data_IF_566750808213
#
_entry.id   IF_566750808213
#
_cell.length_a   1.000
_cell.length_b   1.000
_cell.length_c   1.000
_cell.angle_alpha   90.00
_cell.angle_beta   90.00
_cell.angle_gamma   90.00
#
_symmetry.space_group_name_H-M   'P 1'
#
loop_
_entity.id
_entity.type
_entity.pdbx_description
1 polymer ?
#
# COMPACT_ATOMS: atom_id res chain seq x y z
N UNK A 1 -11.44 11.07 -5.86
CA UNK A 1 -10.82 10.56 -4.54
C UNK A 1 -9.97 10.75 -4.18
N UNK A 2 -8.72 11.18 -4.91
CA UNK A 2 -7.37 11.67 -4.23
C UNK A 2 -7.08 12.87 -4.70
N UNK A 3 -7.86 13.57 -4.06
CA UNK A 3 -7.73 15.60 -4.54
C UNK A 3 -7.16 15.89 -3.56
N UNK A 4 -5.96 16.23 -3.57
CA UNK A 4 -4.89 16.40 -2.39
C UNK A 4 -4.11 15.61 -2.35
N UNK A 5 -2.84 15.76 -2.19
CA UNK A 5 -1.54 14.68 -1.44
C UNK A 5 -0.48 15.06 -2.58
N UNK A 6 0.41 14.74 -2.34
CA UNK A 6 1.72 14.46 -2.77
C UNK A 6 1.54 14.18 -4.67
N UNK A 7 1.91 15.31 -5.64
CA UNK A 7 2.05 14.85 -6.78
C UNK A 7 2.67 13.65 -7.68
N UNK A 8 1.59 13.10 -8.31
CA UNK A 8 2.45 11.75 -9.10
C UNK A 8 2.69 11.86 -10.70
N UNK A 9 3.91 11.90 -10.44
CA UNK A 9 4.28 11.64 -12.10
C UNK A 9 3.91 10.72 -12.86
N UNK A 10 3.75 10.83 -14.23
CA UNK A 10 3.19 9.36 -14.53
C UNK A 10 4.46 8.40 -14.43
N UNK A 11 5.73 8.85 -14.63
CA UNK A 11 6.34 7.55 -14.84
C UNK A 11 6.61 7.40 -13.06
N UNK A 12 6.03 7.60 -12.00
CA UNK A 12 5.90 7.00 -10.77
C UNK A 12 4.35 5.70 -10.74
N UNK A 13 4.33 5.57 -11.75
CA UNK A 13 3.04 4.99 -11.63
C UNK A 13 3.05 3.80 -13.03
N UNK A 14 2.88 2.18 -12.33
CA UNK A 14 2.71 1.04 -12.86
C UNK A 14 1.60 0.38 -12.49
N UNK A 15 1.39 0.11 -14.42
CA UNK A 15 -0.10 -0.48 -14.53
C UNK A 15 0.55 -2.56 -13.80
N UNK A 16 -0.51 -3.22 -13.14
CA UNK A 16 -0.20 -4.09 -12.74
C UNK A 16 -1.17 -5.16 -13.19
N UNK A 17 -1.79 -7.02 -13.08
CA UNK A 17 -2.22 -7.39 -13.02
C UNK A 17 -3.04 -8.18 -11.73
N UNK A 18 -3.28 -6.74 -11.11
CA UNK A 18 -3.88 -6.62 -9.77
C UNK A 18 -2.72 -6.14 -8.90
N UNK A 19 -2.78 -6.48 -7.19
CA UNK A 19 -2.27 -5.35 -6.68
C UNK A 19 -1.16 -6.23 -6.75
N UNK A 20 -1.24 -7.66 -6.38
CA UNK A 20 -0.16 -8.84 -5.94
C UNK A 20 1.18 -8.71 -6.49
N UNK A 21 1.21 -8.57 -8.06
CA UNK A 21 2.49 -8.56 -8.73
C UNK A 21 3.14 -7.31 -8.02
N UNK A 22 2.84 -6.31 -8.23
CA UNK A 22 3.47 -4.84 -7.49
C UNK A 22 3.93 -4.95 -5.98
N UNK A 23 3.38 -5.74 -5.01
CA UNK A 23 3.56 -6.26 -3.74
C UNK A 23 5.10 -7.06 -4.09
N UNK A 24 4.83 -8.06 -4.81
CA UNK A 24 5.74 -9.17 -5.01
C UNK A 24 6.97 -8.54 -5.11
N UNK A 25 6.51 -7.72 -6.51
CA UNK A 25 7.58 -7.03 -6.85
C UNK A 25 8.54 -5.92 -5.82
N UNK A 26 8.09 -5.23 -5.10
CA UNK A 26 8.59 -4.42 -4.24
C UNK A 26 9.60 -6.03 -2.89
N UNK A 27 8.74 -6.62 -2.92
CA UNK A 27 9.35 -7.43 -1.46
C UNK A 27 10.76 -8.32 -2.30
N UNK A 28 10.20 -8.44 -3.41
CA UNK A 28 11.80 -9.10 -3.96
C UNK A 28 12.81 -7.88 -4.26
N UNK A 29 12.87 -6.79 -4.21
CA UNK A 29 13.87 -5.54 -4.39
C UNK A 29 14.32 -5.93 -2.91
N UNK A 30 13.25 -5.98 -1.78
CA UNK A 30 13.84 -5.60 -0.42
C UNK A 30 14.54 -6.69 0.22
N UNK A 31 13.74 -8.01 -0.16
CA UNK A 31 14.50 -9.12 0.38
C UNK A 31 15.53 -9.89 -0.44
N UNK A 32 17.10 -9.70 -0.20
CA UNK A 32 17.80 -10.60 -0.77
C UNK A 32 18.74 -12.11 0.16
N UNK A 33 17.91 -11.66 1.34
CA UNK A 33 18.59 -13.02 2.19
C UNK A 33 18.00 -12.85 3.46
N UNK A 34 18.26 -14.14 4.13
CA UNK A 34 16.94 -14.20 5.20
C UNK A 34 17.27 -13.54 6.38
N UNK A 35 18.58 -12.33 6.56
CA UNK A 35 17.85 -11.08 7.85
C UNK A 35 17.31 -9.95 6.80
N UNK A 36 17.08 -9.61 6.03
CA UNK A 36 16.35 -8.93 5.63
C UNK A 36 14.60 -9.29 6.06
N UNK A 37 13.89 -8.37 6.74
CA UNK A 37 13.19 -8.24 7.64
C UNK A 37 11.99 -7.61 7.00
N UNK A 38 10.69 -7.95 6.95
CA UNK A 38 9.38 -6.65 6.19
C UNK A 38 8.88 -7.13 7.86
N UNK A 39 7.91 -5.67 8.63
CA UNK A 39 7.25 -5.70 9.25
C UNK A 39 6.13 -5.69 8.72
N UNK A 40 4.70 -6.84 9.42
CA UNK A 40 3.30 -6.69 8.73
C UNK A 40 2.79 -6.95 9.87
N UNK A 41 1.25 -6.45 9.91
CA UNK A 41 0.02 -6.49 10.92
C UNK A 41 -0.07 -8.18 10.83
N UNK A 42 -0.35 -8.58 12.37
CA UNK A 42 -1.29 -9.74 12.62
C UNK A 42 -2.62 -8.86 13.08
N UNK A 43 -3.52 -9.39 12.90
CA UNK A 43 -3.82 -10.15 11.51
C UNK A 43 -3.84 -9.34 10.46
N UNK A 44 -3.45 -10.24 9.40
CA UNK A 44 -3.65 -9.92 7.67
C UNK A 44 -3.62 -10.68 6.77
N UNK A 45 -3.87 -10.15 5.57
CA UNK A 45 -4.22 -11.06 4.36
C UNK A 45 -2.74 -11.49 4.15
N UNK A 46 -2.97 -12.86 3.61
CA UNK A 46 -1.66 -13.76 4.31
C UNK A 46 -0.37 -14.16 2.73
N UNK A 47 -0.76 -13.22 1.46
CA UNK A 47 -0.02 -12.62 0.64
C UNK A 47 0.86 -12.22 1.08
N UNK A 48 1.49 -11.58 2.00
CA UNK A 48 2.48 -10.63 2.94
C UNK A 48 3.50 -11.92 3.50
N UNK A 49 2.86 -12.44 4.46
CA UNK A 49 3.76 -13.33 4.75
C UNK A 49 4.24 -14.81 3.56
N UNK A 50 3.31 -15.07 2.58
CA UNK A 50 3.62 -15.92 2.06
C UNK A 50 4.60 -15.34 1.36
N UNK A 51 4.64 -14.14 0.80
CA UNK A 51 5.98 -13.55 -0.67
C UNK A 51 6.99 -13.73 0.41
N UNK A 52 6.67 -13.16 1.57
CA UNK A 52 8.20 -12.57 2.65
C UNK A 52 9.04 -14.51 2.37
N UNK A 53 8.22 -15.20 2.89
CA UNK A 53 8.68 -16.69 2.58
C UNK A 53 9.24 -17.32 1.11
N UNK A 54 8.60 -16.97 0.55
CA UNK A 54 8.93 -17.16 -0.63
C UNK A 54 10.12 -16.45 -1.60
N UNK A 55 10.42 -15.31 -1.13
CA UNK A 55 11.52 -14.66 -0.79
C UNK A 55 12.95 -14.93 -0.26
N UNK A 56 12.40 -15.81 0.63
CA UNK A 56 13.28 -16.20 1.80
C UNK A 56 13.95 -15.26 2.82
N UNK A 57 12.99 -14.01 3.24
CA UNK A 57 13.19 -12.95 3.94
C UNK A 57 12.58 -13.52 5.64
N UNK A 58 12.63 -12.84 6.26
CA UNK A 58 12.34 -12.74 7.78
C UNK A 58 10.82 -11.65 8.11
N UNK A 59 9.68 -12.03 8.53
CA UNK A 59 8.80 -11.78 8.76
C UNK A 59 8.93 -11.36 10.06
N UNK A 60 8.31 -10.06 9.99
CA UNK A 60 8.65 -9.16 11.38
C UNK A 60 7.20 -9.00 11.98
N UNK A 61 6.46 -9.49 12.69
CA UNK A 61 4.82 -9.28 13.43
C UNK A 61 5.38 -7.99 13.93
N UNK A 62 4.15 -7.54 13.76
CA UNK A 62 3.32 -6.30 14.65
C UNK A 62 1.67 -6.36 14.89
N UNK A 63 1.17 -6.46 15.95
CA UNK A 63 0.18 -7.03 16.86
C UNK A 63 -1.05 -5.46 16.26
N UNK A 64 -1.75 -5.77 15.60
CA UNK A 64 -3.42 -4.54 15.94
C UNK A 64 -4.22 -5.45 17.42
N UNK A 65 -4.15 -3.78 17.74
CA UNK A 65 -5.00 -3.98 19.27
C UNK A 65 -6.43 -4.21 19.41
N UNK A 66 -7.11 -5.44 19.27
CA UNK A 66 -8.38 -5.67 19.01
C UNK A 66 -9.46 -5.04 20.03
N UNK A 67 -9.01 -4.71 21.65
CA UNK A 67 -9.18 -3.72 22.13
C UNK A 67 -9.63 -2.41 22.06
N UNK A 68 -8.71 -1.82 21.12
CA UNK A 68 -8.81 -0.44 20.59
C UNK A 68 -8.68 -0.33 19.22
N UNK A 69 -10.20 -1.15 18.92
CA UNK A 69 -11.01 -1.30 17.57
C UNK A 69 -9.81 -1.67 16.43
N UNK A 70 -8.83 -2.78 16.59
CA UNK A 70 -8.13 -3.37 15.51
C UNK A 70 -7.20 -1.94 15.32
N UNK A 71 -7.16 -0.98 16.33
CA UNK A 71 -5.88 0.17 15.87
C UNK A 71 -4.39 -0.10 16.02
N UNK A 72 -3.29 0.18 15.52
CA UNK A 72 -2.23 0.23 15.50
C UNK A 72 -1.90 0.65 16.67
N UNK A 73 -1.13 -0.28 17.28
CA UNK A 73 -0.38 0.29 18.54
C UNK A 73 1.11 0.72 18.37
N UNK A 74 1.78 1.78 18.54
CA UNK A 74 2.71 2.26 18.31
C UNK A 74 4.27 1.76 19.93
N UNK A 75 3.61 1.25 20.08
CA UNK A 75 4.66 0.81 22.03
C UNK A 75 4.73 -0.22 20.99
N UNK A 76 3.72 -1.52 20.60
CA UNK A 76 3.81 -2.65 20.21
C UNK A 76 4.65 -2.89 18.78
N UNK A 77 4.63 -1.74 18.08
CA UNK A 77 5.39 -1.86 16.68
C UNK A 77 7.24 -1.24 17.31
N UNK A 78 7.21 -0.17 17.74
CA UNK A 78 8.92 -0.10 18.14
C UNK A 78 8.96 -1.52 18.91
N UNK A 79 8.26 -1.92 19.93
CA UNK A 79 8.76 -3.35 20.48
C UNK A 79 9.68 -4.23 19.29
N UNK A 80 8.55 -4.78 18.39
CA UNK A 80 8.29 -5.34 17.00
C UNK A 80 9.73 -5.48 16.71
N UNK A 81 10.10 -3.81 16.34
CA UNK A 81 11.40 -3.67 15.31
C UNK A 81 12.17 -3.59 16.27
N UNK A 82 12.59 -3.60 17.53
CA UNK A 82 13.61 -3.70 18.68
C UNK A 82 14.35 -5.16 18.43
N UNK A 83 13.53 -5.86 18.77
CA UNK A 83 13.57 -7.61 19.12
C UNK A 83 14.41 -8.02 17.80
N UNK A 84 13.45 -7.40 16.39
CA UNK A 84 13.97 -8.02 14.93
C UNK A 84 15.69 -7.44 15.01
N UNK A 85 15.90 -6.41 15.19
CA UNK A 85 17.46 -5.53 15.32
C UNK A 85 17.94 -6.25 16.31
N UNK A 86 18.14 -7.03 17.73
CA UNK A 86 18.33 -7.34 18.50
C UNK A 86 19.00 -8.67 18.05
N UNK A 87 18.04 -9.33 17.16
CA UNK A 87 18.49 -10.49 16.50
C UNK A 87 19.02 -10.52 14.81
N UNK A 88 19.09 -9.03 14.69
CA UNK A 88 20.93 -8.85 13.85
C UNK A 88 19.45 -8.99 12.46
N UNK A 89 18.16 -8.39 12.47
CA UNK A 89 17.44 -8.65 11.19
C UNK A 89 17.17 -7.41 10.76
N UNK A 90 17.83 -6.91 9.36
CA UNK A 90 17.76 -5.73 9.31
C UNK A 90 16.29 -5.68 8.51
N UNK A 91 15.75 -4.20 9.19
CA UNK A 91 14.06 -4.15 8.84
C UNK A 91 13.92 -3.41 7.53
N UNK A 92 13.43 -3.84 6.50
CA UNK A 92 13.19 -2.77 5.29
C UNK A 92 12.31 -1.83 5.11
N UNK A 93 11.32 -2.46 5.44
CA UNK A 93 9.73 -2.05 5.29
C UNK A 93 8.68 -2.15 5.92
N UNK A 94 7.90 -1.42 6.22
CA UNK A 94 6.31 -1.75 7.13
C UNK A 94 5.41 -1.70 6.06
N UNK A 95 4.45 -2.65 6.35
CA UNK A 95 3.39 -3.01 5.67
C UNK A 95 2.33 -2.30 6.23
N UNK A 96 1.02 -2.12 5.85
CA UNK A 96 0.11 -1.90 6.34
C UNK A 96 -1.11 -1.78 5.00
N UNK A 97 -2.21 -2.50 5.95
CA UNK A 97 -3.25 -2.64 5.11
C UNK A 97 -4.27 -1.44 5.10
N UNK A 98 -4.67 -0.91 4.83
CA UNK A 98 -6.15 -0.06 4.89
C UNK A 98 -6.57 0.46 3.75
N UNK A 99 -8.32 0.33 4.12
CA UNK A 99 -8.86 -0.14 5.49
C UNK A 99 -8.02 -1.96 5.59
N UNK A 100 -8.51 -2.11 6.92
CA UNK A 100 -7.77 -3.41 7.16
C UNK A 100 -8.35 -4.53 6.45
N UNK A 101 -7.65 -5.66 6.28
CA UNK A 101 -8.06 -7.27 6.42
C UNK A 101 -7.26 -8.03 7.01
N UNK A 102 -8.29 -8.78 7.56
CA UNK A 102 -9.60 -9.17 7.89
C UNK A 102 -10.54 -8.26 8.80
N UNK A 103 -9.92 -7.00 9.77
CA UNK A 103 -10.39 -6.73 10.63
C UNK A 103 -11.18 -4.92 10.31
N UNK A 104 -11.49 -4.75 9.05
CA UNK A 104 -12.43 -3.57 8.19
C UNK A 104 -11.93 -2.40 8.86
N UNK A 105 -11.15 -2.21 9.91
CA UNK A 105 -10.91 -0.85 10.38
C UNK A 105 -10.48 0.14 9.34
N UNK A 106 -10.67 1.62 9.69
CA UNK A 106 -10.30 2.36 8.71
C UNK A 106 -9.53 3.29 9.63
N UNK A 107 -8.10 3.71 9.30
CA UNK A 107 -6.75 4.29 10.18
C UNK A 107 -7.52 5.51 9.96
N UNK A 108 -6.92 6.10 11.28
CA UNK A 108 -6.90 7.63 11.27
C UNK A 108 -5.64 8.36 10.87
N UNK A 109 -6.16 9.79 10.26
CA UNK A 109 -5.02 10.54 10.26
C UNK A 109 -3.61 10.73 11.33
N UNK A 110 -4.02 11.05 12.28
CA UNK A 110 -2.96 10.48 13.54
C UNK A 110 -2.27 9.37 13.83
N UNK A 111 -3.31 7.93 13.16
CA UNK A 111 -1.95 7.08 13.32
C UNK A 111 -1.46 6.82 12.07
N UNK A 112 -1.86 7.18 11.35
CA UNK A 112 -0.88 7.41 9.47
C UNK A 112 0.39 8.09 9.74
N UNK A 113 0.23 9.10 10.76
CA UNK A 113 1.13 10.54 10.98
C UNK A 113 2.28 9.41 11.87
N UNK A 114 2.05 9.16 12.80
CA UNK A 114 2.87 7.98 13.63
C UNK A 114 3.57 6.89 12.62
N UNK A 115 3.13 6.25 11.77
CA UNK A 115 3.68 5.38 11.01
C UNK A 115 4.66 5.84 10.35
N UNK A 116 4.09 6.94 9.74
CA UNK A 116 5.05 7.64 9.20
C UNK A 116 6.21 8.32 9.74
N UNK A 117 6.21 8.88 10.43
CA UNK A 117 7.54 9.42 11.17
C UNK A 117 8.02 7.99 11.86
N UNK A 118 7.78 7.18 11.84
CA UNK A 118 8.36 6.14 12.89
C UNK A 118 9.16 4.96 11.18
N UNK A 119 8.44 4.78 10.22
CA UNK A 119 9.38 4.80 8.27
C UNK A 119 10.09 5.81 8.70
N UNK A 120 10.27 6.97 8.58
CA UNK A 120 11.06 7.91 8.18
C UNK A 120 12.30 7.70 9.20
N UNK A 121 12.18 7.56 10.50
CA UNK A 121 13.09 7.65 11.49
C UNK A 121 13.90 6.28 11.35
N UNK A 122 13.54 5.20 10.79
CA UNK A 122 13.84 3.90 10.73
C UNK A 122 14.64 3.67 8.94
N UNK A 123 14.43 4.53 8.65
CA UNK A 123 14.91 4.48 7.18
C UNK A 123 13.82 3.22 6.38
N UNK A 124 12.81 3.03 6.28
CA UNK A 124 12.02 1.90 5.72
C UNK A 124 11.03 2.30 4.73
N UNK A 125 10.94 1.79 4.28
CA UNK A 125 9.91 2.16 3.15
C UNK A 125 8.67 1.17 2.99
N UNK A 126 8.03 2.46 3.46
CA UNK A 126 6.30 2.32 3.65
C UNK A 126 5.72 1.84 2.79
N UNK A 127 5.11 0.04 2.60
CA UNK A 127 3.93 -0.31 1.48
C UNK A 127 2.61 -0.18 2.01
N UNK A 128 1.84 0.70 1.73
CA UNK A 128 0.31 0.92 1.66
C UNK A 128 -0.81 0.43 0.79
N UNK A 129 -1.25 -0.69 1.36
CA UNK A 129 -2.00 -1.39 0.66
C UNK A 129 -3.09 -0.88 0.90
N UNK A 130 -3.85 -0.02 -0.50
CA UNK A 130 -5.30 0.70 0.21
C UNK A 130 -5.86 -0.17 -0.76
N UNK A 131 -5.72 -0.85 -1.26
CA UNK A 131 -7.16 -2.23 -1.96
C UNK A 131 -8.67 -1.98 -1.53
N UNK A 132 -8.59 -1.51 -0.42
CA UNK A 132 -9.94 -1.20 -0.08
C UNK A 132 -10.18 0.50 0.17
N UNK A 133 -9.68 1.12 0.00
CA UNK A 133 -10.08 2.12 -0.16
C UNK A 133 -11.95 2.82 -0.55
N UNK A 134 -12.52 2.18 -1.06
CA UNK A 134 -13.85 2.24 -1.62
C UNK A 134 -14.49 1.19 -0.60
N UNK A 135 -14.30 0.38 0.30
CA UNK A 135 -15.02 -0.37 1.09
C UNK A 135 -15.24 0.02 2.59
N UNK A 136 -15.69 1.54 2.85
CA UNK A 136 -16.03 2.20 3.84
C UNK A 136 -17.59 1.89 4.48
N UNK A 137 -17.39 1.43 5.24
CA UNK A 137 -18.89 1.51 5.91
C UNK A 137 -18.89 1.81 7.51
N UNK A 138 -17.95 2.11 7.38
CA UNK A 138 -18.24 3.41 9.00
C UNK A 138 -18.12 4.56 8.89
N UNK A 139 -17.71 5.29 10.27
CA UNK A 139 -18.30 6.54 10.29
C UNK A 139 -16.67 7.48 9.57
N UNK A 140 -15.57 6.61 10.15
CA UNK A 140 -14.07 7.56 9.80
C UNK A 140 -13.94 7.15 8.31
N UNK A 141 -14.04 8.48 7.63
CA UNK A 141 -13.62 8.51 6.29
C UNK A 141 -12.13 7.96 5.64
N UNK A 142 -11.77 6.98 4.65
CA UNK A 142 -10.80 7.27 3.80
C UNK A 142 -10.22 8.01 3.73
N UNK A 143 -8.56 8.32 4.07
CA UNK A 143 -7.51 8.82 3.71
C UNK A 143 -6.23 8.22 3.46
N UNK A 144 -6.02 8.59 1.63
CA UNK A 144 -4.38 7.86 1.49
C UNK A 144 -3.63 8.17 2.17
N UNK A 145 -2.61 7.49 1.94
CA UNK A 145 -1.55 7.44 2.92
C UNK A 145 -0.46 8.79 2.44
N UNK A 146 -0.62 8.82 0.72
CA UNK A 146 -0.15 9.86 0.71
C UNK A 146 -0.42 11.52 0.52
N UNK A 147 -1.70 11.55 1.16
CA UNK A 147 -2.69 12.88 1.45
C UNK A 147 -1.71 12.68 3.24
N UNK A 148 -1.76 12.09 3.81
CA UNK A 148 -1.62 11.97 5.41
C UNK A 148 0.08 12.15 5.42
N UNK A 149 0.80 11.79 3.97
CA UNK A 149 2.51 11.95 3.71
C UNK A 149 2.56 13.81 3.64
N UNK A 150 1.28 14.16 2.85
CA UNK A 150 1.26 15.56 3.01
C UNK A 150 1.02 16.48 3.39
N UNK A 151 0.47 16.17 5.52
CA UNK A 151 0.63 17.22 6.24
C UNK A 151 1.89 16.85 7.21
N UNK A 152 2.92 16.31 6.75
CA UNK A 152 4.25 16.06 7.57
C UNK A 152 5.18 17.38 7.15
N UNK A 153 6.31 17.68 7.74
CA UNK A 153 7.14 18.03 7.66
C UNK A 153 8.07 18.10 6.11
N UNK A 154 8.53 19.12 5.45
CA UNK A 154 9.06 18.92 4.31
C UNK A 154 10.25 17.87 4.06
N UNK A 155 10.78 17.70 5.66
CA UNK A 155 11.92 16.77 5.52
C UNK A 155 11.67 15.76 5.19
N UNK A 156 10.55 14.88 5.61
CA UNK A 156 9.71 13.91 5.90
C UNK A 156 9.11 13.71 4.73
N UNK A 157 8.49 14.44 3.99
CA UNK A 157 7.94 14.33 2.36
C UNK A 157 8.94 14.15 1.43
N UNK A 158 10.08 14.72 1.95
CA UNK A 158 10.75 14.69 0.90
C UNK A 158 11.85 13.57 1.07
N UNK A 159 11.70 12.71 2.27
CA UNK A 159 12.91 11.58 2.69
C UNK A 159 11.93 10.12 2.65
N UNK A 160 10.58 10.23 3.43
CA UNK A 160 10.30 8.96 3.25
C UNK A 160 9.56 8.37 1.42
N UNK A 161 10.83 7.16 1.40
CA UNK A 161 9.43 6.46 -0.02
C UNK A 161 8.42 5.53 0.71
N UNK A 162 7.34 5.95 0.22
CA UNK A 162 6.10 5.35 0.26
C UNK A 162 6.14 4.75 -1.30
N UNK A 163 5.17 3.40 -1.15
CA UNK A 163 4.22 3.07 -2.28
C UNK A 163 3.07 2.57 -1.86
N UNK A 164 2.01 2.57 -2.59
CA UNK A 164 0.82 2.19 -2.60
C UNK A 164 0.48 1.76 -3.39
N UNK A 165 -0.95 0.81 -3.20
CA UNK A 165 -0.49 -0.48 -4.07
C UNK A 165 -2.62 0.03 -4.21
N UNK A 166 -3.02 -0.52 -5.73
CA UNK A 166 -4.52 0.02 -5.58
C UNK A 166 -4.63 -1.39 -7.05
N UNK A 167 -6.01 -2.14 -6.88
CA UNK A 167 -6.59 -3.60 -7.20
C UNK A 167 -8.06 -2.81 -7.57
N UNK A 168 -8.43 -3.59 -9.06
CA UNK A 168 -10.36 -3.74 -9.12
C UNK A 168 -10.31 -4.64 -8.77
N UNK A 169 -9.86 -5.63 -7.85
CA UNK A 169 -11.15 -6.74 -7.55
C UNK A 169 -11.53 -6.32 -6.08
N UNK A 170 -11.51 -5.14 -5.78
CA UNK A 170 -11.98 -4.39 -4.30
C UNK A 170 -13.07 -3.05 -5.32
N UNK A 171 -13.51 -2.49 -4.00
CA UNK A 171 -14.39 -1.25 -3.97
C UNK A 171 -15.82 -1.68 -4.43
N UNK A 172 -16.47 -0.89 -4.72
CA UNK A 172 -18.13 -0.66 -5.72
C UNK A 172 -17.91 -2.08 -6.67
N UNK A 173 -16.49 -1.73 -7.76
CA UNK A 173 -16.52 -2.99 -8.95
C UNK A 173 -16.64 -4.51 -8.97
N UNK A 174 -15.65 -4.17 -7.77
CA UNK A 174 -14.87 -6.01 -7.77
C UNK A 174 -15.16 -6.41 -8.67
N UNK A 175 -14.19 -6.51 -9.95
CA UNK A 175 -14.12 -7.10 -10.71
C UNK A 175 -12.67 -7.84 -10.83
N UNK A 176 -12.78 -9.13 -9.63
CA UNK A 176 -11.73 -9.51 -9.16
C UNK A 176 -10.71 -10.48 -10.40
N UNK A 177 -11.73 -11.05 -11.24
CA UNK A 177 -11.10 -12.04 -12.01
C UNK A 177 -10.60 -11.11 -13.15
N UNK A 178 -10.61 -10.00 -13.52
CA UNK A 178 -10.22 -8.91 -14.85
C UNK A 178 -8.53 -8.74 -14.48
N UNK A 179 -8.01 -9.06 -13.12
CA UNK A 179 -6.73 -8.85 -12.91
C UNK A 179 -6.59 -7.33 -13.21
N UNK A 180 -6.93 -6.17 -12.83
CA UNK A 180 -6.13 -5.12 -12.98
C UNK A 180 -5.80 -4.03 -11.47
N UNK A 181 -5.09 -3.38 -11.51
CA UNK A 181 -4.17 -2.94 -10.41
C UNK A 181 -3.24 -1.91 -11.09
N UNK A 182 -2.57 -0.91 -10.10
CA UNK A 182 -1.01 -0.48 -9.92
C UNK A 182 -0.16 -0.17 -8.61
N UNK A 183 0.22 0.43 -8.83
CA UNK A 183 1.02 0.93 -8.00
C UNK A 183 1.37 2.07 -8.19
N UNK A 184 1.74 2.91 -6.94
CA UNK A 184 2.31 4.59 -7.46
C UNK A 184 3.43 4.72 -5.90
N UNK A 185 4.59 5.38 -6.71
CA UNK A 185 5.65 5.56 -5.88
C UNK A 185 6.18 6.88 -5.37
N UNK A 186 6.25 7.21 -4.20
CA UNK A 186 6.90 8.94 -3.91
C UNK A 186 8.24 8.45 -3.48
N UNK A 187 9.25 9.12 -3.85
CA UNK A 187 10.64 9.87 -3.47
C UNK A 187 11.42 8.70 -3.87
N UNK A 188 11.20 7.67 -4.63
CA UNK A 188 12.11 6.56 -5.07
C UNK A 188 13.33 7.05 -6.06
N UNK A 189 14.29 6.82 -5.60
CA UNK A 189 15.24 7.33 -6.83
C UNK A 189 15.49 6.93 -8.16
N UNK A 190 16.48 7.79 -8.79
CA UNK A 190 15.92 6.85 -10.21
C UNK A 190 16.61 5.85 -10.69
N UNK A 191 17.87 5.87 -9.75
CA UNK A 191 18.60 3.95 -10.11
C UNK A 191 17.62 3.06 -9.28
N UNK A 192 16.79 3.14 -8.42
CA UNK A 192 15.46 1.97 -7.50
C UNK A 192 14.89 2.13 -8.85
N UNK A 193 14.22 3.60 -9.58
CA UNK A 193 13.57 3.07 -10.53
C UNK A 193 14.04 2.50 -11.83
N UNK A 194 15.04 2.79 -12.11
CA UNK A 194 15.56 2.02 -13.54
C UNK A 194 15.63 0.57 -12.98
N UNK A 195 15.70 -0.03 -11.96
CA UNK A 195 15.79 -1.52 -11.44
C UNK A 195 13.80 -1.94 -11.08
N UNK A 196 13.14 -0.90 -11.00
CA UNK A 196 11.85 -1.44 -10.77
C UNK A 196 11.74 -1.85 -12.05
N UNK A 197 11.75 -0.74 -13.05
CA UNK A 197 11.37 -0.97 -14.33
C UNK A 197 11.80 -2.30 -15.41
N UNK A 198 12.88 -3.01 -14.96
CA UNK A 198 13.93 -3.83 -15.17
C UNK A 198 12.91 -4.83 -14.63
N UNK A 199 12.84 -4.71 -13.57
CA UNK A 199 12.10 -5.91 -13.04
C UNK A 199 10.18 -6.30 -13.52
N UNK A 200 10.08 -4.93 -13.94
CA UNK A 200 8.43 -4.99 -14.65
C UNK A 200 8.82 -5.26 -15.75
N UNK A 201 9.40 -4.99 -16.40
CA UNK A 201 9.52 -5.43 -17.99
C UNK A 201 9.86 -6.60 -18.17
N UNK A 202 10.42 -7.54 -17.35
CA UNK A 202 10.12 -9.07 -17.22
C UNK A 202 8.99 -9.80 -17.53
N UNK A 203 7.49 -9.09 -17.08
CA UNK A 203 6.65 -10.00 -16.96
C UNK A 203 5.93 -9.07 -18.56
N UNK A 204 6.57 -8.06 -19.08
CA UNK A 204 5.58 -7.53 -20.31
C UNK A 204 4.55 -6.56 -19.76
N UNK A 205 3.96 -6.07 -20.79
CA UNK A 205 2.79 -5.42 -20.24
C UNK A 205 1.40 -6.14 -19.54
N UNK A 206 1.04 -5.17 -19.05
CA UNK A 206 -0.56 -6.02 -17.78
C UNK A 206 -1.32 -6.39 -18.70
N UNK A 207 -2.46 -7.28 -18.34
CA UNK A 207 -2.89 -7.55 -19.77
C UNK A 207 -4.39 -6.39 -19.62
N UNK A 208 -4.94 -6.30 -21.45
CA UNK A 208 -5.92 -5.40 -21.59
C UNK A 208 -7.09 -5.17 -21.09
N UNK A 209 -7.68 -6.02 -20.52
CA UNK A 209 -8.98 -5.99 -20.13
C UNK A 209 -8.87 -5.84 -18.81
N UNK A 210 -7.68 -6.08 -18.14
CA UNK A 210 -7.51 -5.43 -16.73
C UNK A 210 -6.82 -3.87 -16.70
N UNK A 211 -6.27 -3.19 -17.50
CA UNK A 211 -6.44 -1.92 -17.81
C UNK A 211 -7.49 -0.85 -18.21
N UNK A 212 -8.06 -1.60 -19.11
CA UNK A 212 -9.83 -1.06 -19.25
C UNK A 212 -10.69 -0.92 -17.80
N UNK A 213 -10.46 -2.38 -16.74
CA UNK A 213 -11.22 -1.72 -15.92
C UNK A 213 -10.57 -0.83 -14.53
N UNK A 214 -8.92 -0.66 -14.66
CA UNK A 214 -8.75 0.65 -13.92
C UNK A 214 -9.19 1.74 -14.41
N UNK A 215 -9.15 1.73 -15.90
CA UNK A 215 -9.65 3.40 -16.65
C UNK A 215 -11.24 3.44 -16.56
N UNK A 216 -12.19 2.54 -16.17
CA UNK A 216 -12.90 2.99 -15.73
C UNK A 216 -13.55 3.41 -14.86
N UNK A 217 -12.81 2.32 -13.74
CA UNK A 217 -12.22 2.86 -12.17
C UNK A 217 -11.77 4.12 -11.73
N UNK A 218 -10.85 4.51 -12.50
CA UNK A 218 -10.59 5.95 -12.11
C UNK A 218 -11.39 6.91 -13.28
N UNK A 219 -11.44 6.94 -14.09
CA UNK A 219 -12.78 7.78 -14.74
C UNK A 219 -14.24 7.32 -15.04
N UNK A 220 -14.26 7.56 -13.42
CA UNK A 220 -15.94 7.09 -13.12
C UNK A 220 -16.71 8.03 -13.92
N UNK A 221 -17.90 7.58 -14.24
CA UNK A 221 -19.18 8.50 -14.31
C UNK A 221 -18.78 9.72 -13.37
N UNK A 222 -18.92 11.25 -14.30
CA UNK A 222 -18.88 12.73 -13.43
C UNK A 222 -20.22 13.05 -13.87
N UNK A 223 -20.75 14.36 -12.62
CA UNK A 223 -21.84 14.92 -12.50
C UNK A 223 -22.22 15.65 -14.08
N UNK A 224 -22.81 15.54 -14.95
CA UNK A 224 -22.55 15.69 -16.13
C UNK A 224 -23.17 14.95 -17.15
N UNK A 225 -22.50 13.91 -16.93
CA UNK A 225 -22.59 12.43 -17.90
C UNK A 225 -24.41 11.85 -17.90
N UNK A 226 -24.26 11.35 -18.88
CA UNK A 226 -25.43 10.71 -19.00
C UNK A 226 -26.09 9.76 -18.06
N UNK A 227 -24.27 8.27 -18.18
CA UNK A 227 -24.52 7.55 -17.10
C UNK A 227 -24.46 7.86 -15.31
N UNK A 228 -24.35 9.24 -14.94
CA UNK A 228 -23.74 9.01 -13.96
C UNK A 228 -24.68 9.30 -12.71
N UNK A 229 -25.73 9.46 -13.10
CA UNK A 229 -27.76 9.27 -11.86
C UNK A 229 -27.88 8.05 -11.97
N UNK A 230 -27.38 7.24 -13.16
CA UNK A 230 -27.24 5.42 -12.82
C UNK A 230 -26.63 5.28 -11.81
N UNK A 231 -25.32 5.63 -12.15
CA UNK A 231 -24.02 5.35 -11.61
C UNK A 231 -24.35 5.99 -9.87
N UNK A 232 -24.49 6.88 -9.60
CA UNK A 232 -24.81 7.40 -8.15
C UNK A 232 -26.00 6.80 -7.55
N UNK A 233 -26.96 6.16 -8.16
CA UNK A 233 -28.07 5.51 -7.34
C UNK A 233 -27.51 3.65 -7.03
N UNK A 234 -26.90 3.30 -7.82
CA UNK A 234 -26.26 1.91 -7.20
C UNK A 234 -25.02 1.97 -6.52
N UNK A 235 -24.23 3.39 -6.52
CA UNK A 235 -23.17 3.41 -5.33
C UNK A 235 -24.08 3.50 -3.93
#
# INVERSE_FOLDING_TARGET
>A
ETEGGIETKPEDVYLTDGASPGIKLFLNLLISHHLHGVMIPIPQYPLYSAAISQFGGTQVNYYLSEENNWAIDMDSVEKSYKEAVDKGIMVKAFVVINPGNPTGQVMTLENMQKIIEFCYKHNLVLMADEVYQENIYGEVPFTPFRKALDTMSEEIKKGLILVTFFSVSKGFYGECGKRGGFFRMVNVGEFEKEQIYKLSSVNLCSNVVGQNCVELIVNRPKEGDESYPLFKQEK
#
